data_IF_704884391187
#
_entry.id   IF_704884391187
#
_cell.length_a   1.000
_cell.length_b   1.000
_cell.length_c   1.000
_cell.angle_alpha   90.00
_cell.angle_beta   90.00
_cell.angle_gamma   90.00
#
_symmetry.space_group_name_H-M   'P 1'
#
loop_
_entity.id
_entity.type
_entity.pdbx_description
1 polymer ?
#
# COMPACT_ATOMS: atom_id res chain seq x y z
N UNK A 1 25.04 -14.19 -52.40
CA UNK A 1 25.05 -14.92 -50.73
C UNK A 1 25.32 -13.38 -49.94
N UNK A 2 25.49 -12.35 -50.04
CA UNK A 2 25.27 -11.19 -49.44
C UNK A 2 23.84 -10.78 -49.23
N UNK A 3 22.89 -11.00 -50.23
CA UNK A 3 21.45 -10.34 -50.64
C UNK A 3 20.69 -11.39 -49.35
N UNK A 4 21.38 -12.86 -49.25
CA UNK A 4 20.04 -13.43 -48.03
C UNK A 4 20.36 -13.42 -47.23
N UNK A 5 21.92 -13.14 -46.61
CA UNK A 5 22.18 -12.34 -45.20
C UNK A 5 21.46 -11.60 -44.89
N UNK A 6 21.25 -10.82 -45.87
CA UNK A 6 20.44 -9.27 -45.46
C UNK A 6 18.77 -9.60 -45.07
N UNK A 7 18.39 -10.33 -45.86
CA UNK A 7 16.81 -10.91 -46.25
C UNK A 7 15.84 -11.68 -45.23
N UNK A 8 17.55 -12.67 -44.71
CA UNK A 8 17.39 -12.95 -43.11
C UNK A 8 17.30 -12.51 -41.76
N UNK A 9 18.08 -11.40 -41.99
CA UNK A 9 18.58 -10.54 -41.11
C UNK A 9 16.69 -9.78 -40.87
N UNK A 10 16.66 -9.13 -42.13
CA UNK A 10 15.48 -7.95 -42.01
C UNK A 10 13.87 -9.21 -41.70
N UNK A 11 14.44 -10.38 -41.84
CA UNK A 11 12.77 -11.29 -41.47
C UNK A 11 12.82 -11.31 -39.53
N UNK A 12 14.17 -11.64 -39.44
CA UNK A 12 14.77 -12.30 -38.32
C UNK A 12 13.96 -10.77 -37.22
N UNK A 13 14.33 -9.55 -37.43
CA UNK A 13 13.97 -8.46 -37.24
C UNK A 13 12.58 -8.29 -36.70
N UNK A 14 11.96 -7.84 -38.38
CA UNK A 14 10.39 -7.94 -38.64
C UNK A 14 9.69 -9.03 -37.17
N UNK A 15 9.88 -10.53 -37.35
CA UNK A 15 9.59 -11.18 -36.32
C UNK A 15 9.90 -10.86 -34.74
N UNK A 16 10.83 -10.15 -34.63
CA UNK A 16 11.63 -9.75 -33.40
C UNK A 16 10.55 -8.35 -32.35
N UNK A 17 10.25 -7.92 -33.84
CA UNK A 17 9.02 -6.53 -33.70
C UNK A 17 8.09 -6.58 -33.18
N UNK A 18 7.09 -7.95 -34.28
CA UNK A 18 5.76 -8.12 -34.49
C UNK A 18 5.82 -8.55 -33.17
N UNK A 19 6.64 -9.50 -32.26
CA UNK A 19 6.68 -10.35 -31.30
C UNK A 19 6.55 -9.57 -30.01
N UNK A 20 7.40 -8.78 -29.78
CA UNK A 20 7.31 -7.22 -28.77
C UNK A 20 6.46 -6.33 -29.29
N UNK A 21 5.85 -6.15 -30.04
CA UNK A 21 4.51 -5.33 -30.34
C UNK A 21 3.16 -6.16 -29.77
N UNK A 22 3.65 -7.26 -29.98
CA UNK A 22 1.95 -8.39 -29.79
C UNK A 22 2.53 -8.39 -28.22
N UNK A 23 3.89 -8.77 -27.29
CA UNK A 23 3.59 -8.78 -26.20
C UNK A 23 3.19 -7.51 -25.59
N UNK A 24 3.53 -6.22 -26.02
CA UNK A 24 3.33 -4.99 -25.49
C UNK A 24 1.51 -4.76 -25.31
N UNK A 25 1.19 -4.96 -26.55
CA UNK A 25 -0.34 -4.98 -26.91
C UNK A 25 -1.45 -6.05 -26.36
N UNK A 26 -0.87 -7.28 -25.95
CA UNK A 26 -1.75 -8.21 -25.38
C UNK A 26 -1.55 -9.04 -23.97
N UNK A 27 -0.45 -8.65 -23.59
CA UNK A 27 -0.14 -8.44 -21.68
C UNK A 27 -1.11 -7.67 -21.15
N UNK A 28 -1.63 -6.96 -21.29
CA UNK A 28 -3.16 -5.78 -20.86
C UNK A 28 -4.10 -6.51 -20.69
N UNK A 29 -4.31 -7.74 -21.75
CA UNK A 29 -5.47 -7.69 -22.08
C UNK A 29 -5.27 -9.60 -21.30
N UNK A 30 -4.29 -10.44 -21.07
CA UNK A 30 -4.13 -11.43 -20.68
C UNK A 30 -4.94 -10.87 -18.90
N UNK A 31 -4.17 -10.03 -18.45
CA UNK A 31 -4.67 -9.52 -16.53
C UNK A 31 -5.84 -9.22 -16.64
N UNK A 32 -6.58 -8.73 -17.78
CA UNK A 32 -8.08 -8.38 -17.96
C UNK A 32 -9.22 -9.66 -17.65
N UNK A 33 -8.69 -10.38 -18.95
CA UNK A 33 -9.34 -11.43 -19.63
C UNK A 33 -9.71 -12.80 -18.31
N UNK A 34 -8.04 -13.24 -17.85
CA UNK A 34 -7.95 -13.74 -16.97
C UNK A 34 -7.51 -13.91 -15.73
N UNK A 35 -7.68 -12.66 -15.16
CA UNK A 35 -7.65 -12.35 -13.80
C UNK A 35 -6.49 -13.25 -12.79
N UNK A 36 -5.47 -13.01 -13.58
CA UNK A 36 -4.14 -13.92 -13.50
C UNK A 36 -2.90 -12.75 -13.41
N UNK A 37 -2.90 -12.40 -11.88
CA UNK A 37 -1.19 -11.54 -12.21
C UNK A 37 0.10 -12.31 -11.72
N UNK A 38 0.98 -12.26 -12.51
CA UNK A 38 2.32 -13.09 -12.48
C UNK A 38 3.25 -12.26 -12.32
N UNK A 39 4.27 -12.25 -11.84
CA UNK A 39 5.73 -11.74 -11.86
C UNK A 39 6.13 -11.35 -13.27
N UNK A 40 5.45 -12.17 -13.71
CA UNK A 40 5.91 -11.75 -15.70
C UNK A 40 5.15 -11.02 -16.19
N UNK A 41 4.06 -11.27 -15.96
CA UNK A 41 2.50 -10.28 -17.36
C UNK A 41 2.20 -9.36 -15.87
N UNK A 42 2.96 -7.99 -15.40
CA UNK A 42 2.73 -7.43 -14.80
C UNK A 42 1.57 -6.36 -15.77
N UNK A 43 0.70 -5.87 -14.92
CA UNK A 43 -0.73 -5.16 -15.66
C UNK A 43 0.02 -3.66 -15.78
N UNK A 44 -0.27 -2.79 -16.95
CA UNK A 44 0.77 -1.49 -16.99
C UNK A 44 -0.15 -0.90 -16.10
N UNK A 45 -0.37 -1.08 -14.91
CA UNK A 45 -1.29 -0.04 -13.76
C UNK A 45 0.03 0.84 -13.12
N UNK A 46 0.63 1.84 -13.36
CA UNK A 46 1.50 2.98 -12.72
C UNK A 46 0.98 3.07 -11.23
N UNK A 47 -0.31 3.02 -10.96
CA UNK A 47 -1.14 3.49 -9.31
C UNK A 47 -1.66 2.40 -8.65
N UNK A 48 -1.75 1.28 -8.91
CA UNK A 48 -2.68 0.71 -8.44
C UNK A 48 -3.08 0.28 -7.20
N UNK A 49 -2.04 0.30 -6.44
CA UNK A 49 -1.94 0.34 -4.83
C UNK A 49 -1.32 1.47 -4.11
N UNK A 50 -1.33 2.52 -4.66
CA UNK A 50 -0.73 3.87 -4.04
C UNK A 50 -1.77 4.17 -3.30
N UNK A 51 -1.56 4.07 -2.01
CA UNK A 51 -2.75 4.72 -1.45
C UNK A 51 -3.33 3.61 -0.42
N UNK A 52 -2.91 2.53 -0.62
CA UNK A 52 -3.20 1.25 0.11
C UNK A 52 -2.47 1.05 1.72
N UNK A 53 -4.05 0.73 2.31
CA UNK A 53 -3.47 0.49 4.16
C UNK A 53 -3.15 1.94 4.66
N UNK A 54 -2.97 3.44 3.93
CA UNK A 54 -2.82 4.75 4.42
C UNK A 54 -4.47 4.46 5.26
N UNK A 55 -4.12 5.53 6.45
CA UNK A 55 -5.14 6.46 7.34
C UNK A 55 -5.64 7.81 6.78
N UNK A 56 -6.96 7.87 6.86
CA UNK A 56 -7.10 9.22 6.27
C UNK A 56 -8.21 9.48 7.83
N UNK A 57 -8.11 10.10 8.61
CA UNK A 57 -9.44 10.33 10.28
C UNK A 57 -8.28 10.97 11.19
N UNK A 58 -9.20 10.58 12.18
CA UNK A 58 -8.24 11.23 13.74
C UNK A 58 -7.94 9.77 14.73
N UNK A 59 -6.87 10.26 15.18
CA UNK A 59 -6.98 9.18 16.87
C UNK A 59 -7.33 10.35 17.79
N UNK A 60 -8.08 9.76 18.57
CA UNK A 60 -8.57 10.43 20.11
C UNK A 60 -8.03 9.74 21.11
N UNK A 61 -7.06 10.40 21.40
CA UNK A 61 -6.24 9.85 22.49
C UNK A 61 -7.14 10.50 24.42
N UNK A 62 -6.96 9.53 25.01
CA UNK A 62 -8.39 9.79 26.19
C UNK A 62 -7.09 9.72 27.00
N UNK A 63 -6.93 10.52 28.52
CA UNK A 63 -6.31 10.63 29.37
C UNK A 63 -6.80 9.69 30.42
N UNK A 64 -6.66 9.65 31.62
CA UNK A 64 -7.00 9.05 33.23
C UNK A 64 -7.71 10.32 33.69
N UNK A 65 -7.58 11.70 33.44
CA UNK A 65 -8.59 12.27 34.00
C UNK A 65 -10.17 12.75 32.83
N UNK A 66 -10.00 11.82 31.47
CA UNK A 66 -10.95 11.68 30.94
C UNK A 66 -10.86 12.85 29.65
N UNK A 67 -9.26 13.31 29.80
CA UNK A 67 -9.53 14.89 28.84
C UNK A 67 -8.85 13.87 27.56
N UNK A 68 -9.51 14.76 25.83
CA UNK A 68 -9.17 14.24 25.23
C UNK A 68 -8.29 14.91 24.03
N UNK A 69 -7.74 14.04 23.06
CA UNK A 69 -6.88 14.94 22.24
C UNK A 69 -6.98 14.21 21.07
N UNK A 70 -6.74 14.85 19.82
CA UNK A 70 -7.06 14.59 18.51
C UNK A 70 -5.82 14.46 17.65
N UNK A 71 -5.06 13.55 17.13
CA UNK A 71 -4.08 13.11 16.70
C UNK A 71 -4.36 12.76 15.34
N UNK A 72 -3.56 13.34 14.18
CA UNK A 72 -3.80 12.61 13.32
C UNK A 72 -2.63 11.08 12.69
N UNK A 73 -2.96 10.82 11.89
CA UNK A 73 -2.25 9.11 11.82
C UNK A 73 -0.29 9.53 11.58
N UNK A 74 -0.34 10.99 11.41
CA UNK A 74 1.24 11.42 10.90
C UNK A 74 1.73 11.40 12.16
N UNK A 75 1.12 12.01 13.35
CA UNK A 75 1.14 12.29 14.56
C UNK A 75 1.48 11.03 15.75
N UNK A 76 0.46 10.02 15.56
CA UNK A 76 0.88 9.04 15.85
C UNK A 76 2.06 7.95 15.27
N UNK A 77 2.49 8.08 14.28
CA UNK A 77 3.42 7.49 13.58
C UNK A 77 4.90 8.40 13.76
N UNK A 78 4.87 9.40 14.56
CA UNK A 78 5.92 10.91 15.03
C UNK A 78 6.57 11.00 13.74
N UNK A 79 5.83 11.52 12.05
CA UNK A 79 6.46 11.10 10.94
C UNK A 79 5.71 12.71 10.58
N UNK A 80 6.65 13.59 9.65
CA UNK A 80 6.13 14.38 9.31
C UNK A 80 5.40 14.25 7.86
N UNK A 81 5.70 12.89 7.24
CA UNK A 81 4.88 12.37 6.29
C UNK A 81 4.98 10.76 6.22
N UNK A 82 3.89 10.56 5.10
CA UNK A 82 4.07 8.61 4.92
C UNK A 82 5.02 8.49 4.12
N UNK A 83 6.05 7.47 4.56
CA UNK A 83 6.99 6.90 4.03
C UNK A 83 6.99 6.72 2.78
N UNK A 84 7.20 7.64 1.81
CA UNK A 84 7.46 7.14 0.09
C UNK A 84 7.64 5.54 0.02
N UNK A 85 7.43 4.35 -0.22
CA UNK A 85 7.85 2.78 -1.06
C UNK A 85 8.96 3.32 -1.79
N UNK A 86 10.07 3.45 -1.41
CA UNK A 86 11.62 3.37 -2.37
C UNK A 86 11.87 2.55 -1.63
N UNK A 87 12.20 0.97 -2.48
CA UNK A 87 12.55 0.38 -2.63
C UNK A 87 14.19 -0.05 -2.28
N UNK A 88 14.82 0.19 -1.34
CA UNK A 88 14.55 -1.60 -0.55
C UNK A 88 13.27 -0.86 0.70
N UNK A 89 13.43 -0.08 1.10
CA UNK A 89 12.73 0.32 2.65
C UNK A 89 10.96 0.20 2.40
N UNK A 90 10.67 -1.17 2.64
CA UNK A 90 8.89 -1.41 2.76
C UNK A 90 8.71 -0.58 4.32
N UNK A 91 7.31 0.40 3.84
CA UNK A 91 7.06 0.97 4.92
C UNK A 91 5.95 -0.44 5.28
N UNK A 92 6.09 -0.55 6.98
CA UNK A 92 5.71 -1.85 7.29
C UNK A 92 4.48 -1.18 8.27
N UNK A 93 4.20 -0.08 8.61
CA UNK A 93 3.28 0.59 9.14
C UNK A 93 2.27 0.46 8.37
N UNK A 94 1.59 0.03 7.33
CA UNK A 94 0.52 0.29 6.86
C UNK A 94 -0.74 -0.80 7.34
N UNK A 95 -1.92 0.05 7.12
CA UNK A 95 -3.34 -0.89 7.99
C UNK A 95 -3.85 -1.92 6.67
N UNK A 96 -3.60 -2.93 6.33
CA UNK A 96 -4.38 -4.14 5.12
C UNK A 96 -4.75 -4.66 5.97
N UNK A 97 -4.93 -4.81 7.18
CA UNK A 97 -5.69 -5.88 7.47
C UNK A 97 -5.98 -5.54 8.96
N UNK A 98 -7.31 -6.01 9.35
CA UNK A 98 -7.81 -4.47 10.99
C UNK A 98 -7.20 -5.18 11.93
N UNK A 99 -6.11 -6.17 11.96
CA UNK A 99 -5.22 -6.47 12.94
C UNK A 99 -3.82 -5.21 12.95
N UNK A 100 -3.38 -5.02 11.74
CA UNK A 100 -2.57 -3.89 11.41
C UNK A 100 -2.42 -2.70 11.85
N UNK A 101 -3.97 -1.94 12.48
CA UNK A 101 -3.71 -1.21 13.12
C UNK A 101 -3.42 -0.92 14.73
N UNK A 102 -3.49 -2.14 15.40
CA UNK A 102 -3.25 -2.34 16.50
C UNK A 102 -1.32 -1.80 16.33
N UNK A 103 -0.85 -2.71 15.53
CA UNK A 103 0.29 -2.68 15.45
C UNK A 103 1.29 -1.25 14.43
N UNK A 104 -0.06 -0.39 14.38
CA UNK A 104 0.40 0.97 13.63
C UNK A 104 0.43 1.31 14.99
N UNK A 105 -0.57 1.70 16.03
CA UNK A 105 -0.58 2.42 17.19
C UNK A 105 0.35 1.98 18.20
N UNK A 106 0.88 0.56 18.42
CA UNK A 106 1.61 0.01 19.64
C UNK A 106 2.73 1.12 20.23
N UNK A 107 3.79 1.32 18.87
CA UNK A 107 4.57 2.28 19.09
C UNK A 107 4.35 3.66 19.95
N UNK A 108 3.29 4.31 19.59
CA UNK A 108 2.84 5.37 20.45
C UNK A 108 1.94 5.01 21.50
N UNK A 109 0.93 3.93 21.69
CA UNK A 109 0.67 3.54 22.99
C UNK A 109 1.59 2.88 23.74
N UNK A 110 3.04 2.30 23.56
CA UNK A 110 3.91 2.21 24.57
C UNK A 110 4.88 3.09 25.22
N UNK A 111 4.76 4.75 23.99
CA UNK A 111 5.69 5.88 24.18
C UNK A 111 4.82 6.42 25.43
N UNK A 112 3.44 6.40 25.31
CA UNK A 112 2.58 7.45 26.01
C UNK A 112 1.62 6.83 26.90
N UNK A 113 2.20 5.37 27.49
CA UNK A 113 1.34 4.80 28.47
C UNK A 113 1.35 5.34 29.71
N UNK A 114 2.27 6.40 30.27
CA UNK A 114 2.10 7.03 31.64
C UNK A 114 0.80 7.92 31.67
N UNK A 115 0.80 8.74 30.27
CA UNK A 115 -0.32 9.74 30.16
C UNK A 115 -2.07 9.38 29.46
N UNK A 116 -1.72 8.09 28.79
CA UNK A 116 -2.88 7.84 28.05
C UNK A 116 -2.96 6.41 28.37
N UNK A 117 -4.62 6.38 28.74
CA UNK A 117 -5.16 5.22 29.35
C UNK A 117 -6.05 4.77 27.72
N UNK A 118 -6.23 5.03 26.75
CA UNK A 118 -6.74 4.73 25.70
C UNK A 118 -6.56 5.48 24.31
N UNK A 119 -6.70 5.09 23.13
CA UNK A 119 -6.74 5.22 21.93
C UNK A 119 -7.43 4.75 20.91
N UNK A 120 -8.59 5.72 20.01
CA UNK A 120 -9.53 5.25 19.70
C UNK A 120 -8.91 5.98 18.19
N UNK A 121 -9.64 5.24 17.49
CA UNK A 121 -9.61 5.59 16.06
C UNK A 121 -10.39 5.77 14.78
N UNK A 122 -11.53 6.58 14.38
CA UNK A 122 -12.30 7.06 13.84
C UNK A 122 -11.45 7.78 12.14
N UNK A 123 -12.13 6.92 11.24
CA UNK A 123 -12.13 7.23 10.21
C UNK A 123 -12.06 6.06 8.45
N UNK A 124 -11.49 5.86 7.56
CA UNK A 124 -10.93 5.36 6.98
C UNK A 124 -9.84 4.73 6.40
N UNK A 125 -9.71 3.63 5.96
CA UNK A 125 -8.03 3.36 4.85
C UNK A 125 -8.55 3.12 3.89
N UNK A 126 -7.09 3.00 2.90
CA UNK A 126 -6.76 2.98 1.64
C UNK A 126 -6.92 1.90 1.34
N UNK A 127 -8.21 1.21 0.36
CA UNK A 127 -8.25 0.14 -0.06
C UNK A 127 -7.88 0.03 -1.62
N UNK A 128 -7.64 -1.19 -2.31
CA UNK A 128 -6.62 -0.74 -3.60
C UNK A 128 -8.18 -0.52 -4.62
N UNK A 129 -9.02 0.09 -4.65
CA UNK A 129 -10.15 0.56 -5.31
C UNK A 129 -11.21 1.76 -4.54
N UNK A 130 -10.85 1.59 -3.28
CA UNK A 130 -12.27 2.87 -2.40
C UNK A 130 -11.49 3.25 -1.15
N UNK A 131 -12.13 3.47 -0.12
CA UNK A 131 -11.74 4.06 1.19
C UNK A 131 -12.62 3.11 1.87
N UNK A 132 -12.51 2.12 2.65
CA UNK A 132 -12.97 1.44 3.44
C UNK A 132 -12.97 1.93 5.27
N UNK A 133 -14.23 1.96 5.54
CA UNK A 133 -14.19 2.51 6.88
C UNK A 133 -13.92 1.79 8.15
N UNK A 134 -13.37 2.62 8.85
CA UNK A 134 -12.46 1.82 9.61
C UNK A 134 -12.21 2.99 11.17
N UNK A 135 -13.21 2.21 12.45
CA UNK A 135 -13.09 2.34 13.56
C UNK A 135 -12.54 1.54 14.27
N UNK A 136 -11.60 2.04 15.34
CA UNK A 136 -11.73 0.97 16.69
C UNK A 136 -10.97 1.42 18.14
N UNK A 137 -11.78 0.78 19.22
CA UNK A 137 -10.94 1.97 20.15
C UNK A 137 -10.55 0.93 21.58
N UNK A 138 -9.82 0.90 22.14
CA UNK A 138 -9.19 -0.08 23.09
C UNK A 138 -8.07 -0.38 22.66
N UNK A 139 -7.34 0.60 21.65
CA UNK A 139 -6.14 0.26 20.96
C UNK A 139 -4.73 0.54 21.38
N UNK A 140 -4.99 0.95 22.47
CA UNK A 140 -3.43 0.45 23.24
C UNK A 140 -3.68 -0.30 24.56
N UNK A 141 -4.94 -0.79 24.23
CA UNK A 141 -5.18 -2.17 25.93
C UNK A 141 -4.93 -3.18 24.90
N UNK A 142 -5.50 -3.19 23.41
CA UNK A 142 -4.94 -4.01 22.51
C UNK A 142 -3.64 -4.64 22.19
N UNK A 143 -2.87 -3.57 22.35
CA UNK A 143 -1.66 -3.70 21.48
C UNK A 143 -0.70 -4.24 23.19
N UNK A 144 -0.94 -4.29 24.27
CA UNK A 144 0.23 -5.02 25.46
C UNK A 144 -0.71 -6.66 25.48
N UNK A 145 -0.86 -6.69 24.24
CA UNK A 145 -1.41 -8.65 24.32
C UNK A 145 -0.40 -8.90 23.65
#
# INVERSE_FOLDING_TARGET
MAADVKDASRRLRTGVFVALAAYILLSPLFVQAFGVETKIIRPWIMFKDVGTGILKGEFIATTAAGETYRLSPLDVLGAARYPVRVQPYRFDKLVLKDGDLIRFAAGWCAAHRAEFVDLRYEGRVGAGKSWRPLSASGLCAAAVQ
#
